data_IF_206031536014
#
_entry.id   IF_206031536014
#
_cell.length_a   1.000
_cell.length_b   1.000
_cell.length_c   1.000
_cell.angle_alpha   90.00
_cell.angle_beta   90.00
_cell.angle_gamma   90.00
#
_symmetry.space_group_name_H-M   'P 1'
#
loop_
_entity.id
_entity.type
_entity.pdbx_description
1 polymer ?
#
# COMPACT_ATOMS: atom_id res chain seq x y z
N UNK A 1 3.55 -14.00 -21.17
CA UNK A 1 3.35 -13.40 -20.20
C UNK A 1 2.30 -11.82 -20.46
N UNK A 2 1.19 -11.37 -20.26
CA UNK A 2 0.56 -10.43 -20.75
C UNK A 2 0.99 -8.91 -19.56
N UNK A 3 1.83 -8.05 -20.16
CA UNK A 3 2.17 -6.72 -19.67
C UNK A 3 0.73 -5.87 -19.37
N UNK A 4 0.30 -5.56 -18.16
CA UNK A 4 -1.17 -5.04 -17.39
C UNK A 4 -0.63 -3.46 -17.89
N UNK A 5 -1.44 -2.83 -19.43
CA UNK A 5 -1.05 -1.58 -18.90
C UNK A 5 -1.68 -0.44 -18.17
N UNK A 6 -0.76 0.42 -17.74
CA UNK A 6 -0.52 1.62 -16.99
C UNK A 6 -2.21 2.14 -16.58
N UNK A 7 -2.86 1.92 -17.68
CA UNK A 7 -4.79 2.16 -17.36
C UNK A 7 -5.14 1.28 -16.23
N UNK A 8 -4.73 -0.18 -16.55
CA UNK A 8 -5.31 -1.66 -16.30
C UNK A 8 -4.55 -1.30 -14.56
N UNK A 9 -3.19 -1.07 -14.03
CA UNK A 9 -3.07 -0.96 -12.85
C UNK A 9 -3.73 -0.02 -11.71
N UNK A 10 -4.39 1.43 -12.08
CA UNK A 10 -4.79 2.22 -11.73
C UNK A 10 -6.20 1.91 -11.46
N UNK A 11 -6.76 1.65 -12.87
CA UNK A 11 -7.92 1.09 -12.14
C UNK A 11 -8.37 0.42 -11.45
N UNK A 12 -7.40 -1.00 -11.10
CA UNK A 12 -7.49 -2.14 -10.30
C UNK A 12 -7.39 -1.57 -9.32
N UNK A 13 -6.03 -0.43 -8.88
CA UNK A 13 -6.37 -0.43 -7.18
C UNK A 13 -7.46 0.66 -6.96
N UNK A 14 -7.81 1.81 -7.77
CA UNK A 14 -9.00 2.25 -7.33
C UNK A 14 -10.15 1.39 -7.00
N UNK A 15 -10.60 0.52 -7.49
CA UNK A 15 -11.63 -0.79 -7.60
C UNK A 15 -11.43 -1.26 -6.09
N UNK A 16 -10.02 -1.75 -6.04
CA UNK A 16 -9.73 -1.87 -4.64
C UNK A 16 -10.10 -0.91 -3.38
N UNK A 17 -9.91 -0.28 -3.43
CA UNK A 17 -9.18 0.98 -2.53
C UNK A 17 -11.32 1.03 -2.06
N UNK A 18 -11.51 1.46 -3.56
CA UNK A 18 -13.57 1.30 -3.44
C UNK A 18 -13.87 -0.05 -2.82
N UNK A 19 -13.96 -1.01 -3.02
CA UNK A 19 -14.05 -1.97 -2.20
C UNK A 19 -13.83 -1.91 -0.68
N UNK A 20 -12.67 -1.92 -0.38
CA UNK A 20 -12.38 -1.49 1.27
C UNK A 20 -12.60 -1.00 1.64
N UNK A 21 -13.06 0.94 1.59
CA UNK A 21 -14.06 1.33 1.62
C UNK A 21 -15.06 1.38 1.71
N UNK A 22 -15.87 0.67 0.54
CA UNK A 22 -17.02 0.42 1.17
C UNK A 22 -17.21 -0.35 2.36
N UNK A 23 -16.74 -1.66 2.56
CA UNK A 23 -16.25 -2.46 3.50
C UNK A 23 -16.09 -1.85 5.10
N UNK A 24 -15.23 -0.86 5.01
CA UNK A 24 -14.80 0.20 5.81
C UNK A 24 -15.32 1.83 6.35
N UNK A 25 -16.23 1.87 7.28
CA UNK A 25 -17.01 3.21 7.54
C UNK A 25 -15.44 4.59 7.51
N UNK A 26 -14.13 4.37 6.89
CA UNK A 26 -13.25 5.59 7.57
C UNK A 26 -13.95 6.93 6.53
N UNK A 27 -13.91 8.23 7.03
CA UNK A 27 -14.61 9.04 6.59
C UNK A 27 -13.97 9.70 5.78
N UNK A 28 -13.11 9.05 4.17
CA UNK A 28 -12.46 10.01 3.72
C UNK A 28 -12.93 10.41 2.16
N UNK A 29 -12.57 11.41 1.71
CA UNK A 29 -13.39 11.54 0.15
C UNK A 29 -12.68 10.62 -0.93
N UNK A 30 -13.46 11.52 -1.81
CA UNK A 30 -12.83 10.73 -3.16
C UNK A 30 -11.57 10.89 -3.45
N UNK A 31 -10.98 12.23 -3.26
CA UNK A 31 -9.40 12.28 -3.92
C UNK A 31 -8.70 11.89 -3.22
N UNK A 32 -8.62 11.78 -1.78
CA UNK A 32 -8.32 10.78 -1.09
C UNK A 32 -7.98 9.38 -1.09
N UNK A 33 -9.16 8.72 -1.66
CA UNK A 33 -9.33 7.63 -2.56
C UNK A 33 -8.50 7.38 -3.57
N UNK A 34 -8.45 8.03 -4.28
CA UNK A 34 -7.37 8.10 -5.63
C UNK A 34 -6.62 8.42 -5.65
N UNK A 35 -5.76 9.10 -4.62
CA UNK A 35 -4.55 9.59 -3.78
C UNK A 35 -3.75 8.18 -3.58
N UNK A 36 -4.35 7.18 -2.63
CA UNK A 36 -4.30 6.12 -1.84
C UNK A 36 -4.21 4.58 -3.27
N UNK A 37 -4.98 4.99 -4.52
CA UNK A 37 -4.86 3.92 -5.38
C UNK A 37 -3.78 4.47 -6.15
N UNK A 38 -3.32 5.50 -6.34
CA UNK A 38 -1.64 6.34 -6.38
C UNK A 38 -0.95 6.04 -6.13
N UNK A 39 -0.92 6.10 -5.12
CA UNK A 39 0.10 5.41 -4.14
C UNK A 39 0.53 4.36 -4.47
N UNK A 40 -0.51 3.34 -3.95
CA UNK A 40 -0.19 2.04 -4.66
C UNK A 40 0.34 1.69 -5.74
N UNK A 41 -0.11 2.39 -6.68
CA UNK A 41 0.97 2.29 -8.14
C UNK A 41 1.88 2.25 -8.04
N UNK A 42 2.29 3.66 -7.35
CA UNK A 42 3.61 4.00 -7.47
C UNK A 42 4.54 2.89 -7.06
N UNK A 43 3.62 2.19 -5.82
CA UNK A 43 5.08 1.19 -5.07
C UNK A 43 5.31 -0.02 -5.48
N UNK A 44 3.90 -0.25 -6.09
CA UNK A 44 3.90 -1.77 -6.94
C UNK A 44 5.25 -1.72 -7.88
N UNK A 45 5.48 -0.49 -8.51
CA UNK A 45 6.31 0.09 -9.59
C UNK A 45 7.78 -0.76 -9.24
N UNK A 46 8.59 -1.69 -9.52
CA UNK A 46 9.51 -2.19 -9.46
C UNK A 46 10.85 -1.24 -10.21
N UNK A 47 10.37 -0.89 -11.10
CA UNK A 47 11.51 0.00 -12.03
C UNK A 47 12.09 1.34 -10.95
N UNK A 48 11.57 1.74 -9.74
CA UNK A 48 11.86 2.79 -8.55
C UNK A 48 12.65 2.31 -8.26
N UNK A 49 13.95 3.26 -8.32
CA UNK A 49 15.04 3.10 -7.44
C UNK A 49 14.85 2.99 -6.04
N UNK A 50 15.43 2.10 -5.42
CA UNK A 50 15.27 1.63 -3.81
C UNK A 50 15.08 3.00 -3.00
N UNK A 51 14.21 3.08 -2.43
CA UNK A 51 14.31 4.69 -2.09
C UNK A 51 15.84 4.19 -0.76
N UNK A 52 16.88 5.30 -0.90
CA UNK A 52 17.84 5.63 -0.21
C UNK A 52 17.12 5.01 1.39
N UNK A 53 18.35 4.38 2.11
CA UNK A 53 17.90 3.66 3.50
C UNK A 53 17.79 4.63 4.71
N UNK A 54 17.24 5.39 4.18
CA UNK A 54 16.50 7.00 5.58
C UNK A 54 15.55 6.33 5.76
N UNK A 55 15.85 6.75 7.02
CA UNK A 55 14.91 6.61 8.42
C UNK A 55 13.81 7.35 8.24
N UNK A 56 12.31 7.36 9.42
CA UNK A 56 11.47 8.14 8.91
C UNK A 56 11.92 9.47 10.45
N UNK A 57 13.30 9.60 10.82
CA UNK A 57 13.78 10.76 11.55
C UNK A 57 14.74 12.04 11.03
N UNK A 58 15.31 10.79 10.16
CA UNK A 58 16.02 11.47 8.55
C UNK A 58 15.55 12.17 7.81
N UNK A 59 13.98 11.46 7.30
CA UNK A 59 13.79 12.58 6.40
C UNK A 59 13.00 13.70 7.54
N UNK A 60 12.79 13.64 8.56
CA UNK A 60 11.68 14.52 9.30
C UNK A 60 13.14 15.47 9.80
N UNK A 61 14.12 15.54 9.72
CA UNK A 61 14.80 16.45 9.98
C UNK A 61 15.55 16.83 8.84
N UNK A 62 15.09 16.67 7.55
CA UNK A 62 15.63 17.06 6.26
C UNK A 62 14.54 18.24 6.15
N UNK A 63 13.31 16.88 6.14
CA UNK A 63 11.69 18.49 5.94
C UNK A 63 11.97 19.48 6.79
N UNK A 64 12.30 19.47 8.00
CA UNK A 64 11.87 20.68 8.83
C UNK A 64 13.30 21.85 8.78
N UNK A 65 14.37 21.81 8.13
CA UNK A 65 15.52 22.36 7.46
C UNK A 65 15.22 22.97 6.03
N UNK A 66 14.59 22.47 5.21
CA UNK A 66 14.34 23.02 3.53
C UNK A 66 13.03 23.74 3.58
N UNK A 67 13.20 24.20 2.16
CA UNK A 67 12.70 24.97 1.94
C UNK A 67 11.10 24.69 1.21
N UNK A 68 9.97 25.23 0.95
CA UNK A 68 8.48 25.14 1.54
C UNK A 68 8.50 23.64 -0.14
N UNK A 69 8.81 23.98 -1.21
CA UNK A 69 8.46 22.47 -1.87
C UNK A 69 9.41 21.43 -1.72
N UNK A 70 10.87 21.62 -1.07
CA UNK A 70 11.23 20.31 -0.46
C UNK A 70 10.51 19.79 0.62
N UNK A 71 10.12 20.70 1.18
CA UNK A 71 9.05 20.17 3.27
C UNK A 71 8.09 19.66 2.71
N UNK A 72 7.34 20.17 1.95
CA UNK A 72 5.81 19.75 1.29
C UNK A 72 6.00 18.24 0.68
N UNK A 73 6.87 18.16 0.19
CA UNK A 73 7.25 16.58 -0.95
C UNK A 73 8.04 15.84 0.47
N UNK A 74 8.91 16.33 1.44
CA UNK A 74 9.72 14.82 2.23
C UNK A 74 8.53 14.72 3.21
N UNK A 75 7.94 15.79 3.81
CA UNK A 75 6.89 15.34 4.38
C UNK A 75 5.86 14.00 4.03
N UNK A 76 4.99 14.82 2.88
CA UNK A 76 4.42 13.51 1.62
C UNK A 76 5.22 12.30 1.77
N UNK A 77 5.99 12.50 1.43
CA UNK A 77 7.01 10.90 1.26
C UNK A 77 7.04 10.55 2.98
N UNK A 78 7.26 10.80 3.64
CA UNK A 78 7.70 10.52 4.91
C UNK A 78 6.03 9.82 5.42
N UNK A 79 5.01 10.47 5.00
CA UNK A 79 3.65 9.92 5.38
C UNK A 79 3.38 9.01 4.65
N UNK A 80 3.73 8.76 3.31
CA UNK A 80 3.13 7.40 2.45
C UNK A 80 4.14 6.82 2.97
N UNK A 81 5.61 6.99 3.45
CA UNK A 81 6.32 5.71 3.75
C UNK A 81 5.82 4.78 4.84
N UNK A 82 5.07 5.96 6.11
CA UNK A 82 4.72 5.24 6.91
C UNK A 82 3.18 4.52 6.99
N UNK A 83 2.69 5.01 5.96
CA UNK A 83 1.24 4.72 5.73
C UNK A 83 1.31 2.95 5.17
N UNK A 84 2.24 2.89 4.22
CA UNK A 84 2.50 1.98 3.51
C UNK A 84 2.85 0.76 4.59
N UNK A 85 4.38 1.20 4.97
CA UNK A 85 4.51 -0.19 5.95
C UNK A 85 4.16 -0.38 6.64
N UNK A 86 2.94 0.19 7.65
CA UNK A 86 2.20 -0.17 8.45
C UNK A 86 0.75 -1.02 8.03
N UNK A 87 0.12 -0.26 7.03
CA UNK A 87 -0.89 -1.40 5.48
C UNK A 87 0.10 -2.40 5.22
N UNK A 88 1.05 -2.17 4.65
CA UNK A 88 1.17 -3.62 4.05
C UNK A 88 2.36 -4.22 4.70
N UNK A 89 2.68 -3.78 5.44
CA UNK A 89 4.00 -4.82 6.22
C UNK A 89 4.08 -4.83 7.43
N UNK A 90 2.93 -5.08 8.09
CA UNK A 90 2.31 -4.86 9.74
C UNK A 90 3.57 -5.98 10.26
N UNK A 91 3.97 -7.50 9.92
CA UNK A 91 4.58 -8.57 10.28
C UNK A 91 6.10 -8.06 10.64
N UNK A 92 6.53 -7.37 9.86
CA UNK A 92 7.95 -6.91 9.59
C UNK A 92 8.61 -5.57 10.61
N UNK A 93 7.21 -4.82 11.22
CA UNK A 93 7.25 -3.85 12.06
C UNK A 93 7.04 -4.46 13.76
N UNK A 94 6.57 -5.97 14.04
CA UNK A 94 6.48 -6.41 15.31
C UNK A 94 8.02 -6.99 15.71
N UNK A 95 8.80 -7.13 14.63
CA UNK A 95 10.48 -7.27 14.72
C UNK A 95 11.16 -6.41 15.45
N UNK A 96 10.78 -5.21 15.26
CA UNK A 96 11.63 -4.48 15.20
C UNK A 96 11.87 -2.93 16.79
N UNK A 97 12.49 -2.18 17.05
CA UNK A 97 12.42 -1.65 18.22
C UNK A 97 11.69 -0.63 18.23
N UNK A 98 11.67 -0.16 17.49
CA UNK A 98 10.42 1.08 17.10
C UNK A 98 9.08 0.57 17.12
N UNK A 99 8.28 0.74 17.39
CA UNK A 99 6.45 0.03 17.15
C UNK A 99 5.84 0.91 16.23
N UNK A 100 5.01 0.14 16.21
CA UNK A 100 3.99 0.61 14.91
C UNK A 100 3.28 1.81 15.39
N UNK A 101 3.04 2.00 16.73
CA UNK A 101 2.82 3.48 17.04
C UNK A 101 3.55 4.62 16.80
N UNK A 102 4.72 4.10 16.80
CA UNK A 102 5.70 5.71 16.26
C UNK A 102 5.67 5.99 14.58
N UNK A 103 5.51 4.61 13.84
CA UNK A 103 5.21 5.17 12.76
C UNK A 103 3.70 5.96 12.28
N UNK A 104 2.80 5.32 13.07
CA UNK A 104 1.28 6.07 12.99
C UNK A 104 1.52 7.52 13.06
N UNK A 105 2.39 7.61 14.13
CA UNK A 105 2.42 8.81 15.13
C UNK A 105 3.62 10.10 14.07
N UNK A 106 3.81 9.27 13.18
CA UNK A 106 4.62 10.07 12.35
C UNK A 106 4.51 10.26 10.98
N UNK A 107 3.60 9.75 10.68
CA UNK A 107 2.99 9.60 9.50
C UNK A 107 2.04 10.50 9.56
N UNK A 108 0.95 10.49 10.57
CA UNK A 108 0.13 11.58 10.61
C UNK A 108 -0.12 13.08 10.90
N UNK A 109 1.19 12.61 11.20
CA UNK A 109 2.04 14.28 11.96
C UNK A 109 2.94 14.80 10.30
N UNK A 110 3.50 13.93 9.57
CA UNK A 110 4.01 14.20 8.93
C UNK A 110 2.29 14.60 7.38
N UNK A 111 1.76 14.05 7.36
CA UNK A 111 0.71 14.32 6.51
C UNK A 111 0.21 16.12 7.35
N UNK A 112 -0.10 16.33 7.89
CA UNK A 112 -0.98 17.32 8.77
C UNK A 112 0.60 18.27 8.56
N UNK A 113 1.90 18.66 8.57
CA UNK A 113 2.71 19.34 8.19
C UNK A 113 3.13 19.53 6.52
N UNK A 114 2.59 18.78 5.84
CA UNK A 114 2.40 18.43 4.44
C UNK A 114 1.16 19.05 4.15
N UNK A 115 0.08 19.13 4.54
CA UNK A 115 -1.14 19.79 4.65
C UNK A 115 -0.81 21.60 4.75
N UNK A 116 -0.28 22.17 5.70
CA UNK A 116 0.19 22.88 6.31
C UNK A 116 0.80 23.99 5.15
N UNK A 117 1.84 23.42 4.88
CA UNK A 117 2.69 23.31 3.34
C UNK A 117 2.18 23.87 2.39
N UNK A 118 1.33 23.44 2.01
CA UNK A 118 0.67 22.90 0.65
C UNK A 118 -0.63 24.15 0.86
N UNK A 119 -1.42 24.45 1.75
CA UNK A 119 -2.45 25.43 2.20
C UNK A 119 -1.78 26.77 2.04
N UNK A 120 -0.56 26.87 2.92
CA UNK A 120 0.28 28.10 2.72
C UNK A 120 0.81 28.60 1.52
N UNK A 121 1.32 27.85 0.79
CA UNK A 121 2.74 28.02 -0.41
C UNK A 121 2.21 27.55 -1.42
N UNK A 122 1.27 26.86 -1.79
CA UNK A 122 0.78 26.22 -3.27
C UNK A 122 -0.62 25.97 -3.40
N UNK A 123 -1.25 27.43 -2.71
CA UNK A 123 -2.92 27.81 -3.17
C UNK A 123 -3.67 26.28 -3.16
N UNK A 124 -3.05 25.75 -2.17
CA UNK A 124 -4.18 24.54 -1.79
C UNK A 124 -4.55 23.22 -2.77
N UNK A 125 -3.16 23.36 -3.57
CA UNK A 125 -3.43 22.29 -4.79
C UNK A 125 -3.58 20.90 -4.46
N UNK A 126 -4.24 20.33 -2.83
CA UNK A 126 -3.79 19.10 -2.84
C UNK A 126 -5.62 18.99 -2.14
N UNK A 127 -6.48 20.67 -1.47
CA UNK A 127 -7.20 20.05 -0.82
C UNK A 127 -7.33 19.50 0.41
N UNK A 128 -8.53 18.71 0.71
CA UNK A 128 -8.71 18.27 2.14
C UNK A 128 -7.80 16.79 1.98
N UNK A 129 -7.07 16.21 1.10
CA UNK A 129 -6.61 14.84 0.93
C UNK A 129 -5.10 14.80 2.31
N UNK A 130 -4.64 16.10 2.25
CA UNK A 130 -3.31 15.41 3.25
C UNK A 130 -4.04 15.66 4.46
N UNK A 131 -4.34 16.90 4.72
CA UNK A 131 -5.54 16.88 6.42
C UNK A 131 -6.70 15.68 6.51
N UNK A 132 -7.29 14.69 5.57
CA UNK A 132 -7.94 13.86 5.68
C UNK A 132 -6.70 12.47 6.19
N UNK A 133 -6.02 12.16 5.27
CA UNK A 133 -4.71 11.44 5.19
C UNK A 133 -4.49 11.57 6.83
N UNK A 134 -3.80 12.47 7.42
CA UNK A 134 -3.71 13.28 8.71
C UNK A 134 -4.22 12.70 10.07
N UNK A 135 -5.81 12.86 9.92
CA UNK A 135 -6.90 13.31 10.62
C UNK A 135 -7.27 11.24 10.78
N UNK A 136 -7.24 10.73 9.82
CA UNK A 136 -7.72 9.20 9.53
C UNK A 136 -6.65 8.29 9.17
N UNK A 137 -5.62 8.45 9.58
CA UNK A 137 -4.24 8.02 9.38
C UNK A 137 -4.12 6.50 9.70
N UNK A 138 -5.18 6.05 10.83
CA UNK A 138 -5.38 4.34 11.42
C UNK A 138 -6.08 4.01 10.32
N UNK A 139 -7.65 4.58 9.68
CA UNK A 139 -8.28 4.20 9.20
C UNK A 139 -7.95 3.85 7.88
N UNK A 140 -6.89 4.43 7.22
CA UNK A 140 -6.35 4.46 5.77
C UNK A 140 -5.62 3.09 5.80
N UNK A 141 -4.71 3.41 7.41
CA UNK A 141 -3.68 1.66 7.29
C UNK A 141 -4.59 0.49 7.76
N UNK A 142 -6.01 0.39 8.00
CA UNK A 142 -6.45 -0.76 7.75
C UNK A 142 -7.23 -1.09 6.65
N UNK A 143 -7.63 0.07 5.53
CA UNK A 143 -8.14 0.22 4.38
C UNK A 143 -6.92 -0.48 3.41
N UNK A 144 -5.67 -0.22 3.49
CA UNK A 144 -4.48 -1.30 2.96
C UNK A 144 -4.04 -2.41 3.65
N UNK A 145 -4.36 -2.62 4.74
CA UNK A 145 -4.37 -3.78 5.07
C UNK A 145 -5.28 -4.93 4.53
N UNK A 146 -6.51 -4.00 4.50
CA UNK A 146 -7.61 -5.34 3.68
C UNK A 146 -7.27 -5.41 2.23
N UNK A 147 -7.09 -4.61 1.52
CA UNK A 147 -6.63 -4.38 0.36
C UNK A 147 -5.64 -5.66 -0.25
N UNK A 148 -4.73 -6.03 1.00
CA UNK A 148 -3.69 -6.42 1.43
C UNK A 148 -4.30 -8.18 1.43
N UNK A 149 -4.78 -8.29 2.58
CA UNK A 149 -5.87 -9.26 2.96
C UNK A 149 -6.55 -9.92 1.66
N UNK A 150 -7.18 -9.46 1.31
CA UNK A 150 -8.17 -9.36 -0.14
C UNK A 150 -7.22 -10.22 -1.12
N UNK A 151 -6.14 -9.68 -1.48
CA UNK A 151 -5.33 -9.71 -2.26
C UNK A 151 -4.88 -11.63 -2.05
N UNK A 152 -4.23 -11.67 -1.00
CA UNK A 152 -3.98 -12.86 -0.02
C UNK A 152 -4.41 -13.44 -0.68
N UNK A 153 -5.71 -14.02 -0.12
CA UNK A 153 -6.84 -14.66 -0.31
C UNK A 153 -7.50 -14.75 -1.61
N UNK A 154 -7.38 -14.26 -2.62
CA UNK A 154 -7.48 -14.20 -3.60
C UNK A 154 -6.62 -15.51 -4.42
N UNK A 155 -5.22 -15.07 -4.13
CA UNK A 155 -4.41 -15.43 -4.43
C UNK A 155 -4.06 -17.22 -4.11
N UNK A 156 -4.67 -17.38 -2.81
CA UNK A 156 -4.27 -18.71 -2.05
C UNK A 156 -5.87 -19.11 -2.85
N UNK A 157 -7.05 -18.71 -2.92
CA UNK A 157 -7.85 -19.61 -3.59
C UNK A 157 -7.72 -19.91 -5.13
N UNK A 158 -6.84 -19.30 -5.71
CA UNK A 158 -6.44 -19.63 -7.57
C UNK A 158 -5.48 -20.57 -7.07
N UNK A 159 -4.40 -20.78 -6.31
CA UNK A 159 -3.81 -21.86 -6.45
C UNK A 159 -4.43 -22.93 -5.79
N UNK A 160 -5.55 -22.96 -4.74
CA UNK A 160 -6.42 -24.67 -4.23
C UNK A 160 -7.44 -24.89 -5.56
N UNK A 161 -7.61 -24.02 -6.08
CA UNK A 161 -8.37 -24.26 -7.48
C UNK A 161 -7.87 -24.71 -8.56
N UNK A 162 -6.36 -24.30 -8.61
CA UNK A 162 -5.48 -25.20 -9.86
C UNK A 162 -4.70 -26.21 -9.26
N UNK A 163 -5.08 -26.79 -7.93
CA UNK A 163 -4.17 -28.12 -7.17
C UNK A 163 -4.91 -29.02 -7.41
N UNK A 164 -6.60 -28.49 -7.25
CA UNK A 164 -7.64 -29.35 -7.30
C UNK A 164 -7.96 -30.25 -8.49
N UNK A 165 -8.03 -29.23 -9.69
CA UNK A 165 -8.05 -29.65 -10.98
C UNK A 165 -6.74 -29.98 -11.88
N UNK A 166 -5.55 -30.61 -11.04
CA UNK A 166 -4.69 -31.70 -11.15
C UNK A 166 -5.40 -32.74 -11.04
N UNK A 167 -5.31 -33.63 -12.45
CA UNK A 167 -6.36 -34.80 -12.69
C UNK A 167 -5.24 -36.01 -11.99
N UNK A 168 -6.52 -36.52 -11.07
CA UNK A 168 -6.16 -38.15 -10.26
C UNK A 168 -6.08 -39.25 -11.50
N UNK A 169 -6.54 -39.10 -13.01
CA UNK A 169 -6.31 -39.81 -13.83
C UNK A 169 -4.48 -39.98 -14.25
N UNK A 170 -3.63 -39.68 -13.84
CA UNK A 170 -2.26 -39.86 -13.72
C UNK A 170 -1.28 -40.64 -12.74
N UNK A 171 -2.26 -40.93 -11.95
CA UNK A 171 -1.46 -41.68 -10.91
C UNK A 171 -2.17 -43.44 -11.40
N UNK A 172 -3.04 -43.61 -12.00
CA UNK A 172 -3.64 -45.13 -12.38
C UNK A 172 -2.72 -45.45 -13.78
N UNK A 173 -1.57 -44.58 -14.68
CA UNK A 173 -0.89 -45.07 -15.36
C UNK A 173 0.40 -45.69 -15.12
N UNK A 174 1.02 -46.19 -13.77
CA UNK A 174 2.27 -46.58 -13.44
C UNK A 174 1.24 -48.41 -12.90
N UNK A 175 0.34 -48.44 -12.68
CA UNK A 175 -0.09 -49.85 -12.33
C UNK A 175 -0.26 -51.27 -13.45
N UNK A 176 1.17 -51.09 -14.65
CA UNK A 176 1.71 -51.84 -15.80
C UNK A 176 2.20 -53.39 -14.78
N UNK A 177 1.42 -54.05 -14.94
CA UNK A 177 1.79 -55.82 -15.26
C UNK A 177 1.68 -55.84 -16.55
N UNK A 178 2.96 -56.45 -16.58
CA UNK A 178 2.43 -58.12 -17.07
C UNK A 178 4.37 -58.76 -17.07
N UNK A 179 4.37 -59.55 -16.85
CA UNK A 179 5.13 -61.19 -16.29
C UNK A 179 5.55 -61.93 -16.09
N UNK A 180 4.76 -63.16 -17.40
CA UNK A 180 4.49 -64.41 -17.05
C UNK A 180 5.35 -65.73 -17.10
N UNK A 181 5.40 -66.58 -16.26
CA UNK A 181 5.88 -67.72 -16.37
C UNK A 181 5.12 -68.62 -15.43
#
# INVERSE_FOLDING_TARGET
MPIVPEANLFDFFRESVERAHSATRVPVGQDTRLYLAQLLVDRARTDRPAPAETTLAELHARASCAGPAEKATTYRELGDRSLVCLGLFRKSLDRKTVGASYYAEMGSAAYQRADDVFKRCFADAFGDVFEELARHFGGCVALLADIRAEHHRRSAERLALSATTADPGMVALLGGKPGNA
#
